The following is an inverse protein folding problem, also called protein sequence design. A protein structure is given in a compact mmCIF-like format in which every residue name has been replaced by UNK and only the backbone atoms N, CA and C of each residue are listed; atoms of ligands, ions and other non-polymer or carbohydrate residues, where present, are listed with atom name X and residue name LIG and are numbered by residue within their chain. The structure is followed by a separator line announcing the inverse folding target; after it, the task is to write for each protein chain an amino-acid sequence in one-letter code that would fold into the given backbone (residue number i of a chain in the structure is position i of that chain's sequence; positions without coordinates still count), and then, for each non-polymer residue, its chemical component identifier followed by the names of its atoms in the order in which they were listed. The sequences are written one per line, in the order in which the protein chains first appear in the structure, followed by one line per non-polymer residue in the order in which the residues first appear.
data_IF_679226988376
#
_entry.id   IF_679226988376
#
_cell.length_a   1.000
_cell.length_b   1.000
_cell.length_c   1.000
_cell.angle_alpha   90.00
_cell.angle_beta   90.00
_cell.angle_gamma   90.00
#
_symmetry.space_group_name_H-M   'P 1'
#
loop_
_entity.id
_entity.type
_entity.pdbx_description
1 polymer ?
#
# COMPACT_ATOMS: atom_id res chain seq x y z
N UNK A 1 35.36 -19.44 -29.55
CA UNK A 1 34.65 -20.32 -28.84
C UNK A 1 33.42 -19.81 -29.48
N UNK A 2 32.32 -21.21 -30.38
CA UNK A 2 30.98 -20.55 -30.93
C UNK A 2 29.98 -20.30 -29.78
N UNK A 3 29.44 -19.35 -28.73
CA UNK A 3 28.66 -19.22 -28.40
C UNK A 3 27.04 -19.27 -28.99
N UNK A 4 26.05 -19.43 -28.08
CA UNK A 4 24.71 -19.53 -29.11
C UNK A 4 24.52 -18.04 -28.50
N UNK A 5 24.95 -17.18 -27.52
CA UNK A 5 25.21 -15.72 -26.87
C UNK A 5 26.17 -15.17 -27.73
N UNK A 6 26.55 -14.57 -28.69
CA UNK A 6 27.81 -13.81 -29.08
C UNK A 6 27.58 -12.53 -28.20
N UNK A 7 28.69 -12.18 -28.41
CA UNK A 7 28.59 -10.56 -27.71
C UNK A 7 27.66 -9.50 -28.07
N UNK A 8 27.06 -9.14 -29.54
CA UNK A 8 26.15 -8.05 -29.83
C UNK A 8 25.10 -8.80 -29.33
N UNK A 9 24.72 -9.93 -29.45
CA UNK A 9 23.10 -10.38 -28.77
C UNK A 9 23.20 -10.40 -27.38
N UNK A 10 24.07 -10.32 -26.66
CA UNK A 10 24.54 -10.35 -25.25
C UNK A 10 24.30 -9.03 -25.22
N UNK A 11 24.49 -8.21 -25.02
CA UNK A 11 24.70 -6.42 -25.07
C UNK A 11 22.90 -5.85 -25.37
N UNK A 12 22.26 -6.37 -27.01
CA UNK A 12 20.81 -6.45 -26.97
C UNK A 12 19.97 -6.77 -26.15
N UNK A 13 20.12 -7.83 -25.47
CA UNK A 13 19.29 -8.34 -24.50
C UNK A 13 19.08 -7.40 -23.39
N UNK A 14 20.53 -7.45 -23.12
CA UNK A 14 20.90 -6.66 -21.42
C UNK A 14 20.18 -5.16 -21.75
N UNK A 15 20.74 -4.81 -22.82
CA UNK A 15 19.59 -3.59 -22.72
C UNK A 15 18.05 -3.12 -22.72
N UNK A 16 17.43 -4.50 -23.45
CA UNK A 16 16.00 -4.57 -23.41
C UNK A 16 15.54 -4.68 -21.84
N UNK A 17 16.59 -5.67 -21.10
CA UNK A 17 16.33 -5.78 -19.49
C UNK A 17 16.31 -5.02 -18.79
N UNK A 18 17.65 -3.82 -19.40
CA UNK A 18 17.87 -2.84 -17.96
C UNK A 18 16.51 -2.42 -18.13
N UNK A 19 16.35 -1.74 -19.77
CA UNK A 19 14.78 -0.37 -19.89
C UNK A 19 13.62 -1.28 -18.87
N UNK A 20 13.09 -2.38 -18.93
CA UNK A 20 12.55 -3.33 -18.93
C UNK A 20 12.20 -3.48 -17.32
N UNK A 21 13.56 -3.42 -16.88
CA UNK A 21 13.85 -2.98 -14.99
C UNK A 21 13.67 -1.35 -14.42
N UNK A 22 13.93 -0.53 -15.01
CA UNK A 22 13.90 0.73 -14.85
C UNK A 22 12.46 1.28 -14.87
N UNK A 23 11.96 0.41 -15.66
CA UNK A 23 10.67 0.54 -15.65
C UNK A 23 9.37 0.08 -14.70
N UNK A 24 9.88 -1.04 -14.43
CA UNK A 24 9.02 -2.11 -13.07
C UNK A 24 9.77 -1.15 -12.04
N UNK A 25 11.32 -0.66 -11.46
CA UNK A 25 11.57 0.01 -10.61
C UNK A 25 10.98 1.41 -10.45
N UNK A 26 10.51 2.01 -11.54
CA UNK A 26 9.86 3.21 -11.20
C UNK A 26 8.50 3.03 -11.01
N UNK A 27 7.70 2.24 -10.83
CA UNK A 27 6.61 2.06 -10.73
C UNK A 27 6.17 1.06 -8.98
N UNK A 28 7.60 0.53 -9.05
CA UNK A 28 7.80 0.08 -7.53
C UNK A 28 8.82 -0.18 -7.20
N UNK A 29 8.95 1.55 -6.70
CA UNK A 29 10.37 1.79 -5.51
C UNK A 29 10.57 1.39 -4.42
N UNK A 30 9.97 -0.06 -4.61
CA UNK A 30 10.29 -1.18 -3.27
C UNK A 30 9.61 -0.14 -2.01
N UNK A 31 9.83 -0.98 -0.77
CA UNK A 31 8.86 -0.84 0.70
C UNK A 31 9.81 0.71 1.03
N UNK A 32 9.70 1.60 1.49
CA UNK A 32 10.11 2.83 1.80
C UNK A 32 11.06 2.34 3.15
N UNK A 33 12.04 2.67 3.49
CA UNK A 33 12.75 2.85 4.83
C UNK A 33 11.91 3.19 6.11
N UNK A 34 10.98 4.23 5.82
CA UNK A 34 10.48 4.77 6.96
C UNK A 34 9.47 4.03 7.63
N UNK A 35 9.03 4.37 8.81
CA UNK A 35 7.74 2.89 8.96
C UNK A 35 6.39 3.90 8.30
N UNK A 36 6.12 2.88 8.09
CA UNK A 36 4.56 2.65 6.82
C UNK A 36 3.75 2.34 8.29
N UNK A 37 2.36 3.22 8.60
CA UNK A 37 1.59 2.63 9.39
C UNK A 37 0.96 1.42 8.68
N UNK A 38 0.56 0.06 9.63
CA UNK A 38 0.40 -1.17 9.30
C UNK A 38 -1.17 -1.02 9.90
N UNK A 39 -1.93 -1.22 9.50
CA UNK A 39 -3.20 -1.68 9.97
C UNK A 39 -3.19 -3.37 9.88
N UNK A 40 -3.66 -4.03 10.93
CA UNK A 40 -4.18 -5.39 11.36
C UNK A 40 -5.39 -5.27 11.34
N UNK A 41 -6.15 -6.49 10.73
CA UNK A 41 -7.18 -7.13 10.73
C UNK A 41 -6.93 -8.56 10.89
N UNK A 42 -8.13 -8.96 11.72
CA UNK A 42 -8.12 -10.51 12.22
C UNK A 42 -9.29 -10.53 11.28
N UNK A 43 -9.78 -11.78 10.78
CA UNK A 43 -10.73 -12.25 10.02
C UNK A 43 -10.34 -13.79 9.47
N UNK A 44 -11.59 -14.62 9.13
CA UNK A 44 -11.77 -15.78 8.86
C UNK A 44 -11.06 -15.94 7.09
N UNK A 45 -10.55 -16.66 7.11
CA UNK A 45 -9.62 -17.03 5.41
C UNK A 45 -10.53 -17.31 4.57
N UNK A 46 -11.41 -17.60 4.79
CA UNK A 46 -12.62 -18.20 3.95
C UNK A 46 -13.22 -16.48 3.68
N UNK A 47 -13.41 -15.61 4.19
CA UNK A 47 -13.78 -14.04 3.86
C UNK A 47 -12.95 -13.63 3.05
N UNK A 48 -11.50 -13.39 2.60
CA UNK A 48 -10.32 -12.97 1.99
C UNK A 48 -10.67 -12.84 0.88
N UNK A 49 -10.46 -11.54 -0.21
CA UNK A 49 -10.50 -11.23 -1.80
C UNK A 49 -9.49 -10.39 -1.88
N UNK A 50 -9.30 -10.13 -2.83
CA UNK A 50 -8.56 -9.45 -3.55
C UNK A 50 -8.62 -7.92 -3.27
N UNK A 51 -10.10 -7.81 -3.33
CA UNK A 51 -10.61 -6.13 -2.95
C UNK A 51 -11.16 -5.92 -1.58
N UNK A 52 -10.83 -7.15 -0.49
CA UNK A 52 -10.98 -6.97 0.81
C UNK A 52 -10.02 -5.72 1.25
N UNK A 53 -9.11 -5.30 1.48
CA UNK A 53 -8.66 -3.82 1.85
C UNK A 53 -9.57 -2.64 1.80
N UNK A 54 -10.09 -2.21 0.17
CA UNK A 54 -10.49 -1.78 -0.44
C UNK A 54 -11.86 -1.94 0.41
N UNK A 55 -12.40 -3.02 0.24
CA UNK A 55 -14.10 -3.01 0.92
C UNK A 55 -13.65 -2.82 2.51
N UNK A 56 -12.84 -2.84 3.32
CA UNK A 56 -12.76 -2.58 5.15
C UNK A 56 -12.63 -0.94 4.55
N UNK A 57 -11.88 -0.61 3.87
CA UNK A 57 -11.57 0.99 4.23
C UNK A 57 -12.97 1.73 4.20
N UNK A 58 -13.44 1.38 2.59
CA UNK A 58 -14.91 2.02 2.60
C UNK A 58 -15.77 2.00 3.79
N UNK A 59 -16.00 0.79 4.56
CA UNK A 59 -16.88 0.60 5.69
C UNK A 59 -16.16 1.61 6.94
N UNK A 60 -14.50 1.39 7.06
CA UNK A 60 -14.52 2.69 8.12
C UNK A 60 -14.55 4.18 7.43
N UNK A 61 -14.75 4.48 6.78
CA UNK A 61 -15.14 5.78 6.28
C UNK A 61 -16.63 6.20 6.68
N UNK A 62 -17.68 4.97 6.50
CA UNK A 62 -18.64 5.58 6.65
C UNK A 62 -19.29 5.23 7.89
N UNK A 63 -18.55 4.39 8.74
CA UNK A 63 -18.43 4.35 10.28
C UNK A 63 -17.86 5.67 10.45
N UNK A 64 -16.94 6.23 10.34
CA UNK A 64 -16.13 7.76 10.69
C UNK A 64 -17.12 8.89 10.25
N UNK A 65 -17.42 9.26 9.18
CA UNK A 65 -18.74 9.85 9.19
C UNK A 65 -20.16 9.55 9.36
N UNK A 66 -20.36 8.57 10.03
CA UNK A 66 -21.61 8.51 11.16
C UNK A 66 -21.48 8.74 12.87
N UNK A 67 -20.18 8.64 12.84
CA UNK A 67 -20.07 8.49 14.15
C UNK A 67 -18.94 10.03 15.11
N UNK A 68 -17.78 9.87 14.15
CA UNK A 68 -17.17 10.55 14.14
C UNK A 68 -17.24 12.09 13.23
N UNK A 69 -17.87 12.42 12.79
CA UNK A 69 -17.90 13.58 11.80
C UNK A 69 -17.66 15.07 12.15
N UNK A 70 -16.96 15.28 12.96
CA UNK A 70 -16.26 16.24 13.49
C UNK A 70 -15.22 16.12 14.68
N UNK A 71 -14.52 16.73 15.58
CA UNK A 71 -13.79 16.49 16.19
C UNK A 71 -13.93 16.03 17.66
N UNK A 72 -15.08 16.79 18.09
CA UNK A 72 -16.09 16.22 19.14
C UNK A 72 -16.27 15.18 19.44
N UNK A 73 -17.00 14.80 18.29
CA UNK A 73 -17.94 13.51 18.13
C UNK A 73 -17.05 12.37 17.62
N UNK A 74 -15.95 12.61 17.22
CA UNK A 74 -15.03 11.43 16.89
C UNK A 74 -14.38 11.17 18.70
N UNK A 75 -13.37 12.40 19.41
CA UNK A 75 -13.04 12.26 20.66
C UNK A 75 -14.05 11.41 21.27
N UNK A 76 -14.98 12.13 21.45
CA UNK A 76 -16.28 11.17 22.43
C UNK A 76 -16.14 9.91 22.09
N UNK A 77 -16.31 9.40 21.07
CA UNK A 77 -16.64 8.16 20.30
C UNK A 77 -15.40 7.13 20.95
N UNK A 78 -14.44 7.70 20.53
CA UNK A 78 -12.94 7.02 21.14
C UNK A 78 -12.63 7.18 22.46
N UNK A 79 -13.31 7.90 23.35
CA UNK A 79 -12.78 8.35 24.95
C UNK A 79 -12.10 9.01 24.92
N UNK A 80 -11.48 10.18 23.91
CA UNK A 80 -10.45 11.18 24.22
C UNK A 80 -11.62 12.52 25.11
N UNK A 81 -11.00 12.61 26.80
CA UNK A 81 -11.23 13.63 26.76
C UNK A 81 -11.19 14.85 26.15
N UNK A 82 -11.90 15.92 25.51
CA UNK A 82 -11.40 17.12 24.97
C UNK A 82 -10.32 17.79 25.99
N UNK A 83 -9.47 18.13 25.45
CA UNK A 83 -8.54 19.21 25.99
C UNK A 83 -8.89 20.44 25.56
N UNK A 84 -9.84 21.50 26.38
CA UNK A 84 -10.21 22.55 26.06
C UNK A 84 -9.20 23.41 26.35
N UNK A 85 -8.50 23.93 26.09
CA UNK A 85 -7.02 24.43 26.12
C UNK A 85 -6.78 24.94 24.85
N UNK A 86 -7.24 25.80 23.96
CA UNK A 86 -6.77 26.91 22.88
C UNK A 86 -7.57 28.38 22.72
#
# INVERSE_FOLDING_TARGET
MKTTLDSVRTTDILEGVLEAHDRWAARYPGTSAARQPVHTVYGGAHLFRSDSAAKLGKLALEALESYGPNADSFSNAIGLEHSAEL
#
